data_IF_554470522901
#
_entry.id   IF_554470522901
#
_cell.length_a   1.000
_cell.length_b   1.000
_cell.length_c   1.000
_cell.angle_alpha   90.00
_cell.angle_beta   90.00
_cell.angle_gamma   90.00
#
_symmetry.space_group_name_H-M   'P 1'
#
loop_
_entity.id
_entity.type
_entity.pdbx_description
1 polymer ?
#
# COMPACT_ATOMS: atom_id res chain seq x y z
N UNK A 1 -8.98 10.90 7.98
CA UNK A 1 -8.49 10.55 6.61
C UNK A 1 -7.52 10.08 6.74
N UNK A 2 -7.14 8.67 6.19
CA UNK A 2 -6.52 7.36 6.55
C UNK A 2 -5.75 7.69 5.46
N UNK A 3 -5.56 7.59 4.04
CA UNK A 3 -5.16 7.60 3.18
C UNK A 3 -5.67 8.96 1.79
N UNK A 4 -5.22 9.88 1.44
CA UNK A 4 -5.63 10.74 0.30
C UNK A 4 -5.72 10.21 -1.41
N UNK A 5 -6.26 10.57 -1.83
CA UNK A 5 -6.67 10.10 -3.49
C UNK A 5 -5.14 10.20 -3.67
N UNK A 6 -4.20 10.97 -4.02
CA UNK A 6 -3.19 10.92 -4.55
C UNK A 6 -2.24 9.59 -3.71
N UNK A 7 -1.97 9.24 -2.72
CA UNK A 7 -1.52 8.04 -2.28
C UNK A 7 -2.68 6.82 -2.50
N UNK A 8 -3.77 6.71 -2.65
CA UNK A 8 -4.07 5.21 -3.22
C UNK A 8 -4.21 4.73 -4.80
N UNK A 9 -4.35 6.32 -5.22
CA UNK A 9 -3.94 6.25 -6.74
C UNK A 9 -2.42 5.23 -7.17
N UNK A 10 -1.58 5.96 -6.29
CA UNK A 10 -0.57 5.07 -6.20
C UNK A 10 0.00 3.92 -6.04
N UNK A 11 -0.54 4.05 -4.94
CA UNK A 11 -1.10 2.59 -4.27
C UNK A 11 -1.71 1.26 -5.46
N UNK A 12 -2.47 1.87 -6.01
CA UNK A 12 -3.33 0.97 -7.16
C UNK A 12 -2.72 0.87 -8.10
N UNK A 13 -1.42 1.91 -8.87
CA UNK A 13 -0.88 1.65 -10.03
C UNK A 13 0.75 0.66 -9.67
N UNK A 14 1.46 1.35 -8.28
CA UNK A 14 2.55 0.59 -8.17
C UNK A 14 2.48 -0.84 -7.21
N UNK A 15 0.96 -1.34 -7.10
CA UNK A 15 0.98 -1.96 -6.34
C UNK A 15 1.85 -2.97 -5.33
N UNK A 16 2.16 -1.88 -4.14
CA UNK A 16 3.55 -2.15 -3.24
C UNK A 16 3.18 -3.51 -2.25
N UNK A 17 3.66 -4.67 -2.44
CA UNK A 17 4.15 -6.18 -2.18
C UNK A 17 4.72 -6.02 -0.90
N UNK A 18 5.62 -5.10 -0.53
CA UNK A 18 6.48 -4.77 0.64
C UNK A 18 6.66 -3.35 1.08
N UNK A 19 6.72 -3.28 2.52
CA UNK A 19 6.74 -2.50 3.62
C UNK A 19 7.12 -1.03 3.13
N UNK A 20 8.92 -1.29 2.56
CA UNK A 20 9.23 -0.65 1.81
C UNK A 20 8.91 0.13 0.97
N UNK A 21 8.41 -0.19 -0.07
CA UNK A 21 7.54 -0.04 -1.33
C UNK A 21 6.25 0.96 -0.96
N UNK A 22 5.65 0.23 0.18
CA UNK A 22 4.50 1.33 0.85
C UNK A 22 4.80 2.56 1.33
N UNK A 23 6.17 2.72 2.30
CA UNK A 23 6.72 3.56 2.55
C UNK A 23 7.36 5.07 1.54
N UNK A 24 7.41 4.10 0.11
CA UNK A 24 7.80 5.14 -0.91
C UNK A 24 6.78 5.98 -1.44
N UNK A 25 5.47 5.65 -0.88
CA UNK A 25 4.06 6.24 -1.66
C UNK A 25 4.01 7.34 -0.80
N UNK A 26 3.75 8.51 -1.28
CA UNK A 26 3.53 10.11 -1.47
C UNK A 26 2.21 10.37 -0.44
N UNK A 27 2.33 10.58 0.95
CA UNK A 27 1.34 10.58 1.77
C UNK A 27 1.56 9.48 2.95
N UNK A 28 1.93 8.46 2.87
CA UNK A 28 2.15 7.31 4.13
C UNK A 28 3.27 7.34 4.40
N UNK A 29 3.21 7.78 6.00
CA UNK A 29 3.92 7.99 6.98
C UNK A 29 4.55 7.03 7.80
N UNK A 30 5.22 7.04 8.81
CA UNK A 30 5.75 5.94 9.56
C UNK A 30 4.59 4.90 10.61
N UNK A 31 3.78 6.13 11.16
CA UNK A 31 2.64 5.40 11.84
C UNK A 31 1.41 4.79 11.15
N UNK A 32 1.15 5.46 9.46
CA UNK A 32 0.01 4.49 9.03
C UNK A 32 0.82 3.21 8.52
N UNK A 33 2.03 3.11 7.85
CA UNK A 33 2.73 2.18 7.25
C UNK A 33 2.84 0.90 8.32
N UNK A 34 3.11 1.29 9.76
CA UNK A 34 3.11 0.21 10.74
C UNK A 34 1.40 0.11 11.17
N UNK A 35 0.67 0.46 10.93
CA UNK A 35 -0.88 0.55 11.29
C UNK A 35 -1.50 -0.54 10.09
N UNK A 36 -1.28 0.23 8.90
CA UNK A 36 -2.06 -0.08 7.94
C UNK A 36 -1.16 -0.97 6.89
N UNK A 37 0.29 -0.82 7.25
CA UNK A 37 1.24 -1.56 5.55
C UNK A 37 1.04 -2.62 5.77
N UNK A 38 1.04 -3.94 6.44
CA UNK A 38 0.47 -4.99 6.56
C UNK A 38 -0.45 -5.48 5.89
N UNK A 39 -1.31 -5.00 6.43
CA UNK A 39 -2.97 -5.10 6.29
C UNK A 39 -3.03 -4.81 4.20
N UNK A 40 -2.30 -3.52 3.62
CA UNK A 40 -2.42 -3.55 2.47
C UNK A 40 -1.83 -4.61 1.62
N UNK A 41 -0.71 -4.85 1.89
CA UNK A 41 0.43 -5.30 1.30
C UNK A 41 -0.11 -6.80 1.36
N UNK A 42 -0.62 -7.31 2.04
CA UNK A 42 -1.22 -8.47 2.13
C UNK A 42 -2.19 -8.60 1.21
N UNK A 43 -3.21 -7.66 1.13
CA UNK A 43 -4.57 -7.33 0.50
C UNK A 43 -3.98 -7.36 -1.25
N UNK A 44 -3.03 -6.57 -1.55
CA UNK A 44 -2.29 -6.08 -2.61
C UNK A 44 -1.59 -7.71 -3.22
N UNK A 45 -0.91 -8.12 -2.41
CA UNK A 45 -0.09 -9.67 -2.70
C UNK A 45 -1.34 -10.71 -3.45
N UNK A 46 -2.40 -10.21 -2.42
CA UNK A 46 -3.40 -11.46 -2.17
C UNK A 46 -4.10 -11.18 -3.82
N UNK A 47 -4.47 -10.22 -4.26
CA UNK A 47 -4.68 -9.49 -5.30
C UNK A 47 -3.94 -10.06 -6.55
N UNK A 48 -2.45 -9.85 -6.26
CA UNK A 48 -2.02 -10.43 -7.53
C UNK A 48 -1.45 -11.54 -7.48
N UNK A 49 -1.92 -12.84 -6.81
CA UNK A 49 -2.12 -13.81 -6.63
C UNK A 49 -3.35 -14.56 -6.84
N UNK A 50 -4.39 -13.98 -6.85
CA UNK A 50 -5.87 -14.70 -7.17
C UNK A 50 -5.83 -13.96 -9.16
N UNK A 51 -4.79 -13.53 -9.46
CA UNK A 51 -5.12 -12.74 -11.34
C UNK A 51 -4.11 -13.96 -11.97
N UNK A 52 -4.21 -14.87 -11.39
CA UNK A 52 -3.57 -15.93 -12.47
C UNK A 52 -4.04 -17.01 -12.89
#
# INVERSE_FOLDING_TARGET
MIFGDVALREMARDCPTTLEAFSLISGVGEKKQAEYGEQFISEIAAYLAEEE
#
